data_IF_338715823143
#
_entry.id   IF_338715823143
#
_cell.length_a   1.000
_cell.length_b   1.000
_cell.length_c   1.000
_cell.angle_alpha   90.00
_cell.angle_beta   90.00
_cell.angle_gamma   90.00
#
_symmetry.space_group_name_H-M   'P 1'
#
loop_
_entity.id
_entity.type
_entity.pdbx_description
1 polymer ?
#
# COMPACT_ATOMS: atom_id res chain seq x y z
N UNK A 1 1.41 -1.88 -22.95
CA UNK A 1 -0.25 -2.00 -23.64
C UNK A 1 -0.42 -2.93 -23.07
N UNK A 2 -0.38 -4.30 -22.12
CA UNK A 2 -1.24 -4.82 -21.48
C UNK A 2 -1.59 -3.93 -20.20
N UNK A 3 -1.11 -3.52 -19.53
CA UNK A 3 -1.59 -2.33 -18.60
C UNK A 3 -2.56 -1.44 -19.03
N UNK A 4 -2.64 -0.67 -20.09
CA UNK A 4 -3.71 -0.42 -20.74
C UNK A 4 -5.12 -0.69 -20.74
N UNK A 5 -4.70 -1.73 -21.94
CA UNK A 5 -5.74 -2.86 -21.71
C UNK A 5 -6.60 -3.64 -20.79
N UNK A 6 -5.75 -3.42 -19.84
CA UNK A 6 -6.37 -3.99 -17.84
C UNK A 6 -7.39 -2.98 -17.58
N UNK A 7 -6.81 -1.89 -17.43
CA UNK A 7 -7.21 -0.57 -16.89
C UNK A 7 -8.32 -0.39 -17.76
N UNK A 8 -8.39 -0.62 -19.10
CA UNK A 8 -10.05 -0.40 -19.96
C UNK A 8 -10.53 -1.41 -19.33
N UNK A 9 -10.43 -2.80 -19.72
CA UNK A 9 -11.16 -3.26 -19.28
C UNK A 9 -12.19 -3.42 -17.46
N UNK A 10 -11.13 -2.94 -16.73
CA UNK A 10 -11.81 -2.75 -15.65
C UNK A 10 -12.51 -1.80 -15.35
N UNK A 11 -12.10 -0.62 -16.14
CA UNK A 11 -13.29 0.77 -16.27
C UNK A 11 -14.22 0.17 -17.21
N UNK A 12 -14.60 -0.18 -18.16
CA UNK A 12 -15.51 -1.17 -18.90
C UNK A 12 -16.59 -2.12 -18.33
N UNK A 13 -16.23 -2.40 -16.63
CA UNK A 13 -16.92 -3.35 -16.02
C UNK A 13 -17.41 -2.73 -14.46
N UNK A 14 -16.82 -0.86 -14.24
CA UNK A 14 -17.05 -0.67 -13.15
C UNK A 14 -15.98 -1.18 -11.40
N UNK A 15 -14.97 -1.79 -12.56
CA UNK A 15 -14.27 -1.89 -11.15
C UNK A 15 -13.51 -0.72 -10.87
N UNK A 16 -12.92 -0.33 -9.91
CA UNK A 16 -12.45 1.00 -9.65
C UNK A 16 -10.97 0.68 -9.51
N UNK A 17 -10.14 1.71 -9.87
CA UNK A 17 -8.96 1.63 -9.94
C UNK A 17 -7.97 1.60 -8.69
N UNK A 18 -6.77 1.69 -9.04
CA UNK A 18 -5.86 0.93 -7.94
C UNK A 18 -5.93 2.63 -7.01
N UNK A 19 -5.80 3.51 -8.06
CA UNK A 19 -5.56 4.96 -7.22
C UNK A 19 -6.88 5.43 -6.52
N UNK A 20 -8.10 4.87 -6.58
CA UNK A 20 -9.39 5.10 -6.36
C UNK A 20 -9.26 4.13 -5.15
N UNK A 21 -9.03 3.23 -5.03
CA UNK A 21 -9.09 2.00 -3.90
C UNK A 21 -8.06 2.37 -2.93
N UNK A 22 -7.14 3.43 -3.47
CA UNK A 22 -5.97 3.39 -2.09
C UNK A 22 -6.75 4.56 -1.71
N UNK A 23 -7.54 5.69 -2.39
CA UNK A 23 -8.06 7.00 -1.54
C UNK A 23 -9.17 6.59 -0.85
N UNK A 24 -9.56 5.74 -0.81
CA UNK A 24 -10.70 4.89 -0.26
C UNK A 24 -10.09 3.88 1.15
N UNK A 25 -9.24 2.91 1.00
CA UNK A 25 -8.03 3.05 2.29
C UNK A 25 -7.85 4.51 3.23
N UNK A 26 -7.49 4.86 2.55
CA UNK A 26 -7.31 6.49 3.43
C UNK A 26 -8.41 6.73 4.27
N UNK A 27 -9.49 6.90 3.40
CA UNK A 27 -10.76 7.17 3.95
C UNK A 27 -11.31 6.92 5.49
N UNK A 28 -10.78 4.98 5.25
CA UNK A 28 -11.05 3.79 5.62
C UNK A 28 -10.18 3.79 6.97
N UNK A 29 -9.57 4.86 7.12
CA UNK A 29 -8.07 5.05 8.25
C UNK A 29 -7.24 3.41 8.15
N UNK A 30 -6.83 2.87 6.91
CA UNK A 30 -6.31 1.80 6.75
C UNK A 30 -4.82 2.33 7.37
N UNK A 31 -3.90 1.89 8.13
CA UNK A 31 -2.88 2.06 8.44
C UNK A 31 -2.09 1.51 7.25
N UNK A 32 -1.37 2.89 6.72
CA UNK A 32 -0.23 2.20 5.67
C UNK A 32 1.13 2.57 6.23
N UNK A 33 2.13 1.47 6.43
CA UNK A 33 3.60 0.96 6.98
C UNK A 33 4.25 0.60 6.04
N UNK A 34 5.29 1.86 5.61
CA UNK A 34 6.59 1.65 4.75
C UNK A 34 7.76 1.18 5.78
N UNK A 35 8.27 0.14 4.88
CA UNK A 35 8.92 -0.42 5.01
C UNK A 35 10.36 0.47 5.23
N UNK A 36 10.91 0.79 6.60
CA UNK A 36 12.39 1.88 6.46
C UNK A 36 13.14 1.17 6.26
N UNK A 37 13.72 -0.10 6.24
CA UNK A 37 15.11 0.21 5.45
C UNK A 37 14.66 0.06 3.80
N UNK A 38 13.83 -0.87 3.35
CA UNK A 38 13.57 -0.23 2.04
C UNK A 38 13.70 1.20 1.48
N UNK A 39 13.11 1.82 2.06
CA UNK A 39 13.18 3.51 2.41
C UNK A 39 14.88 3.99 1.78
N UNK A 40 15.28 3.30 2.92
CA UNK A 40 16.98 3.78 3.16
C UNK A 40 17.57 3.13 2.24
N UNK A 41 17.48 2.13 2.01
CA UNK A 41 18.06 1.66 0.73
C UNK A 41 17.91 1.91 -0.80
N UNK A 42 16.86 1.94 -0.98
CA UNK A 42 16.63 2.70 -2.24
C UNK A 42 16.66 4.81 -2.44
N UNK A 43 17.15 5.32 -1.32
CA UNK A 43 17.21 6.54 -1.15
C UNK A 43 16.01 7.29 -1.20
N UNK A 44 14.84 7.22 -0.99
CA UNK A 44 13.56 7.29 -1.30
C UNK A 44 13.20 8.82 -0.39
N UNK A 45 12.78 9.35 -0.71
CA UNK A 45 12.07 11.03 0.02
C UNK A 45 11.37 10.84 0.58
N UNK A 46 10.96 10.97 1.76
CA UNK A 46 9.91 10.73 2.93
C UNK A 46 8.37 11.77 2.20
N UNK A 47 8.98 13.01 1.41
CA UNK A 47 8.07 13.58 1.25
C UNK A 47 7.12 13.30 -0.42
N UNK A 48 8.15 12.37 -0.76
CA UNK A 48 7.30 11.86 -1.91
C UNK A 48 6.36 10.60 -1.75
N UNK A 49 5.77 10.49 -0.19
CA UNK A 49 4.82 9.35 0.16
C UNK A 49 3.70 10.03 0.49
N UNK A 50 2.82 9.23 0.48
CA UNK A 50 1.29 9.75 0.55
C UNK A 50 1.36 9.92 2.06
N UNK A 51 0.39 11.12 2.20
CA UNK A 51 -0.11 11.12 3.38
C UNK A 51 0.20 10.22 5.06
N UNK A 52 0.37 10.25 6.07
CA UNK A 52 -0.50 9.24 7.20
C UNK A 52 0.82 8.09 6.92
N UNK A 53 1.34 7.62 6.31
CA UNK A 53 2.68 6.43 6.12
C UNK A 53 3.14 6.74 7.69
N UNK A 54 3.14 5.36 8.13
CA UNK A 54 4.21 4.75 9.74
C UNK A 54 5.35 4.68 9.12
N UNK A 55 6.64 4.61 9.75
CA UNK A 55 7.44 3.58 9.20
C UNK A 55 7.81 2.44 10.31
N UNK A 56 8.23 1.77 9.60
CA UNK A 56 8.39 0.65 10.71
C UNK A 56 9.32 -0.25 10.05
N UNK A 57 10.12 -1.58 10.97
CA UNK A 57 11.06 -2.55 10.55
C UNK A 57 10.68 -3.57 10.73
N UNK A 58 11.00 -4.61 9.91
CA UNK A 58 10.56 -6.32 10.88
C UNK A 58 10.15 -6.85 12.22
N UNK A 59 10.69 -5.97 12.95
CA UNK A 59 10.02 -6.31 14.40
C UNK A 59 8.95 -5.69 14.55
N UNK A 60 8.17 -4.23 14.00
CA UNK A 60 7.27 -3.89 14.36
C UNK A 60 5.94 -4.86 12.98
N UNK A 61 6.67 -5.22 12.29
CA UNK A 61 5.53 -5.69 11.07
C UNK A 61 5.30 -7.54 11.73
N UNK A 62 6.32 -8.03 12.73
CA UNK A 62 6.54 -9.52 13.37
C UNK A 62 5.35 -9.26 14.09
N UNK A 63 5.25 -8.21 15.47
CA UNK A 63 4.40 -8.08 16.65
C UNK A 63 3.19 -7.77 16.12
N UNK A 64 2.52 -7.06 14.68
CA UNK A 64 1.43 -6.77 13.99
C UNK A 64 0.67 -8.09 13.61
N UNK A 65 1.61 -8.72 12.80
CA UNK A 65 1.40 -9.88 12.02
C UNK A 65 0.85 -11.24 13.10
N UNK A 66 2.05 -11.28 14.42
CA UNK A 66 1.73 -12.06 15.26
C UNK A 66 0.29 -11.94 15.89
N UNK A 67 -0.75 -10.63 15.95
CA UNK A 67 -1.59 -10.27 16.29
C UNK A 67 -2.92 -10.46 15.10
N UNK A 68 -2.14 -10.68 14.14
CA UNK A 68 -3.37 -10.60 12.72
C UNK A 68 -4.03 -12.12 13.01
N UNK A 69 -5.54 -12.10 12.60
CA UNK A 69 -6.19 -13.41 12.01
C UNK A 69 -5.93 -13.85 11.02
N UNK A 70 -5.32 -12.62 10.09
CA UNK A 70 -5.03 -12.97 8.36
C UNK A 70 -3.52 -11.84 8.04
N UNK A 71 -2.96 -12.83 7.68
CA UNK A 71 -1.52 -12.37 6.93
C UNK A 71 -1.39 -12.92 5.89
N UNK A 72 -1.14 -11.61 4.91
CA UNK A 72 -0.82 -12.31 3.67
C UNK A 72 0.95 -12.14 2.70
N UNK A 73 1.25 -12.34 1.88
CA UNK A 73 2.45 -11.73 1.35
C UNK A 73 2.03 -11.68 -0.13
N UNK A 74 1.77 -11.11 -1.02
CA UNK A 74 1.71 -10.53 -2.20
C UNK A 74 2.75 -9.72 -2.94
#
# INVERSE_FOLDING_TARGET
MMTMMMKQKMKSKGVASVEELRELCLEAEVRFVACQMTVDLFEMDTKDFINDVEYGGAATFFEFAGESDICLYI
#
